data_IF_206901848832
#
_entry.id   IF_206901848832
#
_cell.length_a   1.000
_cell.length_b   1.000
_cell.length_c   1.000
_cell.angle_alpha   90.00
_cell.angle_beta   90.00
_cell.angle_gamma   90.00
#
_symmetry.space_group_name_H-M   'P 1'
#
loop_
_entity.id
_entity.type
_entity.pdbx_description
1 polymer ?
#
# COMPACT_ATOMS: atom_id res chain seq x y z
N UNK A 1 0.42 -12.48 7.67
CA UNK A 1 1.08 -11.50 6.76
C UNK A 1 0.21 -10.76 5.86
N UNK A 2 -0.71 -11.10 5.31
CA UNK A 2 -1.04 -10.22 4.37
C UNK A 2 -2.18 -8.92 4.47
N UNK A 3 -2.95 -9.21 5.75
CA UNK A 3 -3.76 -8.34 6.81
C UNK A 3 -2.38 -7.53 6.96
N UNK A 4 -1.50 -7.32 7.43
CA UNK A 4 -0.35 -6.92 7.63
C UNK A 4 0.50 -5.77 6.32
N UNK A 5 0.20 -6.45 5.41
CA UNK A 5 0.72 -5.87 4.57
C UNK A 5 -0.78 -4.76 3.85
N UNK A 6 -1.83 -5.04 3.81
CA UNK A 6 -2.96 -3.80 3.85
C UNK A 6 -2.78 -2.70 4.80
N UNK A 7 -2.93 -3.54 6.15
CA UNK A 7 -2.13 -2.26 6.81
C UNK A 7 -1.60 -1.27 7.32
N UNK A 8 0.19 -1.56 5.78
CA UNK A 8 0.88 -0.75 6.08
C UNK A 8 0.66 -0.18 4.74
N UNK A 9 0.04 -0.80 3.95
CA UNK A 9 -0.28 0.14 2.71
C UNK A 9 -1.63 1.62 3.09
N UNK A 10 -2.27 1.43 3.84
CA UNK A 10 -3.21 2.07 4.47
C UNK A 10 -2.65 3.16 5.28
N UNK A 11 -1.69 2.99 6.69
CA UNK A 11 -1.00 3.60 7.01
C UNK A 11 0.05 4.84 5.98
N UNK A 12 0.26 3.96 5.18
CA UNK A 12 1.31 4.71 3.89
C UNK A 12 0.41 5.99 3.48
N UNK A 13 -0.92 5.27 2.78
CA UNK A 13 -1.39 6.50 2.41
C UNK A 13 -2.32 7.76 2.89
N UNK A 14 -2.73 6.89 4.39
CA UNK A 14 -2.74 7.95 5.63
C UNK A 14 -2.15 9.49 5.39
N UNK A 15 0.02 9.10 6.15
CA UNK A 15 0.71 9.90 6.16
C UNK A 15 1.02 10.45 4.80
N UNK A 16 0.32 10.27 3.64
CA UNK A 16 0.50 10.49 2.09
C UNK A 16 -0.58 11.79 2.02
N UNK A 17 -1.41 11.85 2.67
CA UNK A 17 -2.64 12.57 2.95
C UNK A 17 -2.45 13.80 4.21
N UNK A 18 -1.89 12.96 5.15
CA UNK A 18 -1.15 14.24 6.09
C UNK A 18 -0.71 15.22 5.67
N UNK A 19 0.51 14.95 4.08
CA UNK A 19 1.47 15.45 3.94
C UNK A 19 2.95 15.02 4.80
N UNK A 20 3.02 13.64 5.45
CA UNK A 20 4.28 12.98 5.71
C UNK A 20 4.52 12.44 4.71
N UNK A 21 5.13 12.76 3.46
CA UNK A 21 5.60 12.33 2.35
C UNK A 21 6.81 11.05 2.72
N UNK A 22 7.81 11.29 3.53
CA UNK A 22 8.89 10.49 4.08
C UNK A 22 9.00 9.46 4.80
N UNK A 23 7.15 9.45 5.49
CA UNK A 23 7.16 8.63 6.12
C UNK A 23 6.21 7.63 5.45
N UNK A 24 5.17 8.23 4.74
CA UNK A 24 4.44 7.44 3.41
C UNK A 24 5.55 6.47 2.50
N UNK A 25 6.49 6.84 2.28
CA UNK A 25 7.38 6.25 1.39
C UNK A 25 7.92 5.02 2.23
N UNK A 26 8.61 5.59 3.48
CA UNK A 26 8.81 4.06 4.54
C UNK A 26 7.85 3.45 4.51
N UNK A 27 6.99 3.70 4.92
CA UNK A 27 5.47 2.42 5.06
C UNK A 27 5.64 1.36 3.61
N UNK A 28 5.58 2.57 2.81
CA UNK A 28 5.27 1.91 1.53
C UNK A 28 6.92 0.48 1.48
N UNK A 29 7.99 1.39 1.11
CA UNK A 29 9.32 0.56 1.56
C UNK A 29 8.97 -0.84 2.05
N UNK A 30 8.43 -0.90 3.77
CA UNK A 30 7.88 -2.35 4.53
C UNK A 30 6.92 -3.26 3.22
N UNK A 31 6.17 -3.04 2.35
CA UNK A 31 5.18 -4.01 1.67
C UNK A 31 6.27 -3.81 0.41
N UNK A 32 6.36 -5.48 -0.13
CA UNK A 32 7.08 -5.64 -1.53
C UNK A 32 5.81 -5.44 -3.07
N UNK A 33 5.01 -4.57 -3.37
CA UNK A 33 4.31 -4.42 -3.84
C UNK A 33 4.35 -5.23 -5.22
N UNK A 34 5.33 -5.32 -5.88
CA UNK A 34 5.96 -6.60 -7.05
C UNK A 34 5.64 -7.65 -7.33
N UNK A 35 5.44 -8.41 -5.50
CA UNK A 35 4.79 -9.94 -4.96
C UNK A 35 4.04 -10.04 -4.70
N UNK A 36 2.48 -8.67 -4.62
CA UNK A 36 1.42 -8.91 -4.00
C UNK A 36 0.86 -9.70 -5.29
N UNK A 37 -0.27 -10.52 -4.55
CA UNK A 37 -1.50 -11.13 -5.19
C UNK A 37 -2.31 -10.64 -6.21
N UNK A 38 -2.11 -10.77 -7.48
CA UNK A 38 -2.85 -9.85 -8.51
C UNK A 38 -4.69 -10.91 -8.97
N UNK A 39 -3.71 -11.99 -9.40
CA UNK A 39 -4.66 -13.23 -9.76
C UNK A 39 -5.57 -13.74 -8.69
N UNK A 40 -6.98 -13.53 -9.03
CA UNK A 40 -7.70 -14.20 -7.55
C UNK A 40 -8.35 -13.07 -6.61
N UNK A 41 -7.46 -12.08 -6.32
CA UNK A 41 -7.59 -10.68 -5.60
C UNK A 41 -8.66 -10.43 -5.40
N UNK A 42 -9.65 -10.21 -4.05
CA UNK A 42 -10.78 -9.23 -4.37
C UNK A 42 -10.24 -7.82 -5.07
N UNK A 43 -11.48 -7.31 -5.16
CA UNK A 43 -11.40 -5.97 -6.16
C UNK A 43 -10.69 -4.88 -5.20
N UNK A 44 -11.04 -4.76 -3.97
CA UNK A 44 -11.05 -3.96 -2.89
C UNK A 44 -9.55 -3.85 -2.68
N UNK A 45 -8.76 -4.92 -3.22
CA UNK A 45 -7.06 -5.01 -2.60
C UNK A 45 -6.23 -4.79 -4.26
N UNK A 46 -6.93 -5.33 -5.54
CA UNK A 46 -6.39 -4.52 -6.34
C UNK A 46 -6.21 -3.25 -6.24
N UNK A 47 -8.12 -2.84 -6.03
CA UNK A 47 -7.62 -0.69 -5.91
C UNK A 47 -6.36 -0.41 -4.75
N UNK A 48 -6.56 -0.66 -3.86
CA UNK A 48 -5.49 -0.88 -2.87
C UNK A 48 -3.98 -0.70 -3.64
N UNK A 49 -3.42 -2.07 -4.11
CA UNK A 49 -2.34 -1.60 -4.83
C UNK A 49 -2.21 -1.22 -6.17
N UNK A 50 -3.33 -0.73 -6.40
CA UNK A 50 -2.91 0.78 -7.69
C UNK A 50 -2.93 2.16 -6.82
N UNK A 51 -3.70 2.38 -6.16
CA UNK A 51 -3.64 3.63 -5.36
C UNK A 51 -2.06 3.68 -4.91
N UNK A 52 -1.40 2.34 -3.98
CA UNK A 52 -0.10 2.40 -3.37
C UNK A 52 0.97 2.59 -4.95
N UNK A 53 0.43 2.07 -5.39
CA UNK A 53 1.85 2.39 -6.77
C UNK A 53 1.49 4.21 -7.41
N UNK A 54 0.43 4.42 -7.54
CA UNK A 54 0.44 6.11 -7.94
C UNK A 54 0.85 7.25 -6.57
N UNK A 55 1.15 6.73 -5.30
CA UNK A 55 1.06 7.88 -4.50
C UNK A 55 2.77 7.15 -3.93
N UNK A 56 3.69 6.15 -4.24
CA UNK A 56 4.58 5.69 -4.09
C UNK A 56 6.11 6.49 -5.00
#
# INVERSE_FOLDING_TARGET
PEYMQEASLIMAKLCYVEGDYREALNQYGRVNLDEMQLVGAPVYRLSMIAEAYATK
#
